data_IF_721317972011
#
_entry.id   IF_721317972011
#
_cell.length_a   1.000
_cell.length_b   1.000
_cell.length_c   1.000
_cell.angle_alpha   90.00
_cell.angle_beta   90.00
_cell.angle_gamma   90.00
#
_symmetry.space_group_name_H-M   'P 1'
#
loop_
_entity.id
_entity.type
_entity.pdbx_description
1 polymer ?
2 non-polymer ?
3 non-polymer ?
4 non-polymer ?
5 water ?
#
# COMPACT_ATOMS: atom_id res chain seq x y z
N UNK A 9 -15.71 -0.42 21.52
CA UNK A 9 -16.20 0.80 20.86
C UNK A 9 -16.04 0.71 19.34
N UNK A 10 -15.50 -0.40 18.87
CA UNK A 10 -15.24 -0.51 17.44
C UNK A 10 -16.52 -0.60 16.63
N UNK A 11 -17.63 -1.03 17.24
CA UNK A 11 -18.88 -1.16 16.51
C UNK A 11 -19.59 0.18 16.46
N UNK A 12 -19.64 0.88 17.59
CA UNK A 12 -20.26 2.20 17.65
C UNK A 12 -19.61 3.15 16.67
N UNK A 13 -18.29 3.09 16.52
CA UNK A 13 -17.55 3.98 15.65
C UNK A 13 -17.22 3.34 14.31
N UNK A 14 -17.99 2.32 13.89
CA UNK A 14 -17.66 1.64 12.63
C UNK A 14 -17.71 2.55 11.41
N UNK A 15 -18.46 3.67 11.43
CA UNK A 15 -18.47 4.58 10.29
C UNK A 15 -17.39 5.65 10.40
N UNK A 16 -16.40 5.44 11.27
CA UNK A 16 -15.38 6.45 11.55
C UNK A 16 -14.53 6.88 10.38
N UNK A 17 -14.39 6.06 9.35
CA UNK A 17 -13.65 6.52 8.19
C UNK A 17 -14.43 7.49 7.33
N UNK A 18 -15.75 7.58 7.51
CA UNK A 18 -16.62 8.33 6.60
C UNK A 18 -17.59 9.14 7.44
N UNK A 19 -17.08 10.08 8.22
CA UNK A 19 -17.91 10.76 9.20
C UNK A 19 -18.89 11.70 8.52
N UNK A 20 -20.08 11.79 9.13
CA UNK A 20 -21.12 12.68 8.63
C UNK A 20 -20.65 14.13 8.68
N UNK A 21 -21.04 14.90 7.69
CA UNK A 21 -20.70 16.31 7.60
C UNK A 21 -19.26 16.62 7.22
N UNK A 22 -18.48 15.64 6.89
CA UNK A 22 -17.11 15.90 6.49
C UNK A 22 -17.06 16.31 5.00
N UNK A 23 -16.27 17.33 4.65
CA UNK A 23 -16.29 17.81 3.25
C UNK A 23 -15.70 16.83 2.26
N UNK A 24 -14.70 16.07 2.68
CA UNK A 24 -14.12 15.06 1.81
C UNK A 24 -15.08 13.91 1.59
N UNK A 25 -15.78 13.48 2.64
CA UNK A 25 -16.82 12.45 2.49
C UNK A 25 -17.89 12.93 1.53
N UNK A 26 -18.33 14.17 1.71
CA UNK A 26 -19.35 14.72 0.82
C UNK A 26 -18.89 14.67 -0.63
N UNK A 27 -17.62 15.04 -0.89
CA UNK A 27 -17.10 15.00 -2.26
C UNK A 27 -17.13 13.57 -2.81
N UNK A 28 -16.71 12.58 -2.01
CA UNK A 28 -16.64 11.20 -2.48
C UNK A 28 -18.06 10.64 -2.67
N UNK A 29 -19.01 11.09 -1.86
CA UNK A 29 -20.42 10.70 -2.07
C UNK A 29 -20.98 11.28 -3.37
N UNK A 30 -20.67 12.55 -3.67
CA UNK A 30 -21.16 13.16 -4.91
C UNK A 30 -20.59 12.46 -6.13
N UNK A 31 -19.29 12.13 -6.08
CA UNK A 31 -18.67 11.43 -7.19
C UNK A 31 -19.27 10.06 -7.44
N UNK A 32 -19.87 9.42 -6.40
CA UNK A 32 -20.39 8.07 -6.58
C UNK A 32 -21.69 8.08 -7.37
N UNK A 33 -22.25 9.26 -7.61
CA UNK A 33 -23.43 9.41 -8.46
C UNK A 33 -23.06 9.51 -9.93
N UNK A 34 -21.82 9.34 -10.27
CA UNK A 34 -21.43 9.60 -11.65
C UNK A 34 -21.70 8.37 -12.51
N UNK A 35 -21.67 8.52 -13.83
CA UNK A 35 -21.87 7.37 -14.72
C UNK A 35 -20.78 6.32 -14.51
N UNK A 36 -21.16 5.05 -14.60
CA UNK A 36 -20.19 3.95 -14.51
C UNK A 36 -20.11 3.18 -15.81
N UNK A 37 -20.56 3.79 -16.89
CA UNK A 37 -20.58 3.20 -18.22
C UNK A 37 -19.88 4.17 -19.15
N UNK A 38 -18.91 3.68 -19.91
CA UNK A 38 -18.04 4.54 -20.70
C UNK A 38 -17.59 3.82 -21.94
N UNK A 39 -17.15 4.59 -22.92
CA UNK A 39 -16.28 4.11 -23.99
C UNK A 39 -15.08 5.03 -24.02
N UNK A 40 -13.88 4.46 -23.88
CA UNK A 40 -12.62 5.22 -24.01
C UNK A 40 -11.99 4.77 -25.33
N UNK A 41 -11.76 5.70 -26.24
CA UNK A 41 -11.26 5.38 -27.57
C UNK A 41 -9.74 5.28 -27.57
N UNK A 42 -9.22 4.36 -28.38
CA UNK A 42 -7.81 4.32 -28.72
C UNK A 42 -6.94 4.16 -27.48
N UNK A 43 -7.22 3.13 -26.68
CA UNK A 43 -6.53 2.90 -25.42
C UNK A 43 -5.42 1.92 -25.68
N UNK A 44 -4.21 2.23 -25.17
CA UNK A 44 -3.14 1.27 -25.13
C UNK A 44 -3.03 0.62 -23.75
N UNK A 45 -3.44 -0.64 -23.65
CA UNK A 45 -3.41 -1.34 -22.37
C UNK A 45 -1.98 -1.78 -22.12
N UNK A 46 -1.39 -1.30 -21.04
CA UNK A 46 -0.03 -1.71 -20.67
C UNK A 46 -0.10 -3.02 -19.89
N UNK A 47 0.67 -4.00 -20.32
CA UNK A 47 0.65 -5.33 -19.74
C UNK A 47 1.27 -5.29 -18.36
N UNK A 48 0.50 -5.67 -17.34
CA UNK A 48 0.94 -5.48 -15.96
C UNK A 48 2.25 -6.20 -15.66
N UNK A 49 2.60 -7.22 -16.44
CA UNK A 49 3.83 -7.98 -16.24
C UNK A 49 5.02 -7.42 -17.04
N UNK A 50 4.83 -7.09 -18.31
CA UNK A 50 5.93 -6.76 -19.19
C UNK A 50 6.13 -5.28 -19.46
N UNK A 51 5.13 -4.45 -19.20
CA UNK A 51 5.23 -3.04 -19.49
C UNK A 51 5.06 -2.69 -20.95
N UNK A 52 4.89 -3.67 -21.82
CA UNK A 52 4.61 -3.39 -23.21
C UNK A 52 3.12 -3.05 -23.39
N UNK A 53 2.82 -2.41 -24.52
CA UNK A 53 1.51 -1.82 -24.77
C UNK A 53 0.80 -2.56 -25.88
N UNK A 54 -0.45 -2.97 -25.64
CA UNK A 54 -1.23 -3.61 -26.67
C UNK A 54 -1.58 -2.60 -27.77
N UNK A 55 -1.99 -3.07 -28.94
CA UNK A 55 -2.41 -2.14 -29.98
C UNK A 55 -3.59 -1.32 -29.51
N UNK A 56 -3.86 -0.19 -30.15
CA UNK A 56 -4.92 0.70 -29.66
C UNK A 56 -6.28 0.04 -29.79
N UNK A 57 -7.03 0.05 -28.71
CA UNK A 57 -8.36 -0.54 -28.76
C UNK A 57 -9.32 0.34 -27.98
N UNK A 58 -10.56 0.34 -28.43
CA UNK A 58 -11.59 1.09 -27.72
C UNK A 58 -12.11 0.26 -26.57
N UNK A 59 -12.08 0.85 -25.39
CA UNK A 59 -12.41 0.17 -24.14
C UNK A 59 -13.86 0.46 -23.77
N UNK A 60 -14.67 -0.60 -23.61
CA UNK A 60 -16.05 -0.47 -23.19
C UNK A 60 -16.17 -0.87 -21.73
N UNK A 61 -16.67 0.07 -20.91
CA UNK A 61 -16.98 -0.16 -19.50
C UNK A 61 -18.50 -0.11 -19.35
N UNK A 62 -19.06 -1.12 -18.69
CA UNK A 62 -20.50 -1.25 -18.53
C UNK A 62 -20.76 -1.47 -17.04
N UNK A 63 -21.43 -0.50 -16.40
CA UNK A 63 -21.79 -0.61 -14.98
C UNK A 63 -20.57 -0.99 -14.14
N UNK A 64 -19.44 -0.34 -14.42
CA UNK A 64 -18.25 -0.52 -13.64
C UNK A 64 -17.50 -1.82 -13.88
N UNK A 65 -17.76 -2.52 -14.97
CA UNK A 65 -17.05 -3.74 -15.30
C UNK A 65 -16.44 -3.58 -16.69
N UNK A 66 -15.24 -4.10 -16.87
CA UNK A 66 -14.63 -4.09 -18.20
C UNK A 66 -15.43 -5.02 -19.11
N UNK A 67 -16.13 -4.44 -20.08
CA UNK A 67 -16.98 -5.22 -20.95
C UNK A 67 -16.24 -5.74 -22.16
N UNK A 68 -15.26 -5.01 -22.69
CA UNK A 68 -14.58 -5.49 -23.88
C UNK A 68 -13.70 -4.43 -24.50
N UNK A 69 -12.97 -4.89 -25.51
CA UNK A 69 -12.00 -4.08 -26.23
C UNK A 69 -12.32 -4.22 -27.71
N UNK A 70 -12.45 -3.07 -28.43
CA UNK A 70 -12.72 -3.11 -29.87
C UNK A 70 -11.53 -2.54 -30.62
N UNK A 71 -10.94 -3.22 -31.60
CA UNK A 71 -9.77 -2.64 -32.26
C UNK A 71 -10.08 -1.28 -32.83
N UNK A 72 -9.20 -0.34 -32.59
CA UNK A 72 -9.42 1.01 -33.09
C UNK A 72 -9.17 1.07 -34.61
N UNK A 73 -10.12 1.55 -35.40
CA UNK A 73 -9.93 1.53 -36.86
C UNK A 73 -8.74 2.39 -37.26
N UNK A 74 -7.96 1.97 -38.27
CA UNK A 74 -6.85 2.81 -38.74
C UNK A 74 -7.28 4.23 -39.11
N UNK A 78 -3.43 3.85 -42.13
CA UNK A 78 -3.07 4.76 -41.05
C UNK A 78 -3.29 4.16 -39.67
N UNK A 79 -2.23 3.59 -39.09
CA UNK A 79 -2.31 3.02 -37.75
C UNK A 79 -2.79 4.04 -36.73
N UNK A 80 -3.82 3.69 -35.97
CA UNK A 80 -4.44 4.68 -35.08
C UNK A 80 -3.51 5.03 -33.92
N UNK A 81 -3.29 6.32 -33.64
CA UNK A 81 -2.48 6.68 -32.47
C UNK A 81 -3.19 6.37 -31.17
N UNK A 82 -2.42 6.31 -30.09
CA UNK A 82 -3.00 6.11 -28.76
C UNK A 82 -3.52 7.46 -28.25
N UNK A 83 -4.76 7.47 -27.78
CA UNK A 83 -5.25 8.62 -27.03
C UNK A 83 -4.94 8.47 -25.55
N UNK A 84 -4.82 7.24 -25.10
CA UNK A 84 -4.61 6.96 -23.69
C UNK A 84 -3.69 5.77 -23.56
N UNK A 85 -2.92 5.78 -22.47
CA UNK A 85 -2.20 4.60 -21.99
C UNK A 85 -2.78 4.22 -20.63
N UNK A 86 -3.06 2.94 -20.42
CA UNK A 86 -3.83 2.50 -19.26
C UNK A 86 -3.10 1.39 -18.54
N UNK A 87 -3.05 1.50 -17.23
CA UNK A 87 -2.64 0.40 -16.36
C UNK A 87 -3.79 -0.05 -15.47
N UNK A 88 -3.73 -1.27 -14.94
CA UNK A 88 -4.60 -1.64 -13.83
C UNK A 88 -4.41 -0.64 -12.69
N UNK A 89 -5.44 -0.51 -11.87
CA UNK A 89 -5.32 0.30 -10.68
C UNK A 89 -4.27 -0.25 -9.75
N UNK A 90 -3.60 0.65 -9.02
CA UNK A 90 -2.52 0.29 -8.10
C UNK A 90 -3.08 -0.19 -6.76
N UNK A 91 -2.25 -1.00 -6.09
CA UNK A 91 -2.57 -1.53 -4.77
C UNK A 91 -1.46 -1.14 -3.82
N UNK A 92 -1.79 -0.34 -2.80
CA UNK A 92 -0.83 -0.13 -1.71
C UNK A 92 -0.89 -1.37 -0.81
N UNK A 93 0.16 -2.17 -0.87
CA UNK A 93 0.15 -3.48 -0.20
C UNK A 93 0.39 -3.41 1.31
N UNK A 94 0.58 -2.24 1.88
CA UNK A 94 0.71 -2.13 3.33
C UNK A 94 0.30 -0.73 3.74
N UNK A 95 -0.99 -0.46 3.89
CA UNK A 95 -1.48 0.86 4.25
C UNK A 95 -2.14 0.81 5.62
N UNK A 96 -2.07 1.91 6.34
CA UNK A 96 -2.75 2.10 7.62
C UNK A 96 -3.70 3.27 7.40
N UNK A 97 -4.83 2.98 6.79
CA UNK A 97 -5.88 3.97 6.53
C UNK A 97 -6.63 4.20 7.82
N UNK A 98 -6.61 5.46 8.29
CA UNK A 98 -7.24 5.89 9.52
C UNK A 98 -8.22 7.04 9.32
N UNK A 99 -8.25 7.62 8.14
CA UNK A 99 -9.12 8.77 7.88
C UNK A 99 -9.46 8.85 6.41
N UNK A 100 -10.56 9.57 6.13
CA UNK A 100 -10.93 9.82 4.73
C UNK A 100 -9.84 10.58 3.97
N UNK A 101 -9.01 11.36 4.67
CA UNK A 101 -7.85 11.99 4.03
C UNK A 101 -6.97 10.96 3.34
N UNK A 102 -6.70 9.85 4.02
CA UNK A 102 -5.89 8.79 3.43
C UNK A 102 -6.57 8.21 2.19
N UNK A 103 -7.89 7.99 2.24
CA UNK A 103 -8.59 7.40 1.10
C UNK A 103 -8.47 8.29 -0.12
N UNK A 104 -8.62 9.60 0.07
CA UNK A 104 -8.50 10.55 -1.04
C UNK A 104 -7.08 10.59 -1.58
N UNK A 105 -6.07 10.60 -0.69
CA UNK A 105 -4.69 10.57 -1.13
C UNK A 105 -4.37 9.36 -1.99
N UNK A 106 -4.86 8.18 -1.58
CA UNK A 106 -4.64 7.00 -2.40
C UNK A 106 -5.26 7.15 -3.79
N UNK A 107 -6.57 7.56 -3.86
CA UNK A 107 -7.26 7.64 -5.14
C UNK A 107 -6.55 8.59 -6.09
N UNK A 108 -6.16 9.74 -5.56
CA UNK A 108 -5.53 10.78 -6.40
C UNK A 108 -4.26 10.25 -7.05
N UNK A 109 -3.60 9.27 -6.42
CA UNK A 109 -2.36 8.74 -6.92
C UNK A 109 -2.53 7.42 -7.62
N UNK A 110 -3.76 7.07 -7.99
CA UNK A 110 -4.04 5.90 -8.80
C UNK A 110 -4.20 4.61 -8.02
N UNK A 111 -4.21 4.72 -6.71
CA UNK A 111 -4.32 3.55 -5.83
C UNK A 111 -5.81 3.28 -5.59
N UNK A 112 -6.30 2.20 -6.16
CA UNK A 112 -7.68 1.85 -6.13
C UNK A 112 -8.01 0.70 -5.18
N UNK A 113 -6.99 0.13 -4.52
CA UNK A 113 -7.16 -0.91 -3.51
C UNK A 113 -5.96 -0.83 -2.56
N UNK A 114 -6.15 -1.33 -1.35
CA UNK A 114 -5.06 -1.37 -0.39
C UNK A 114 -5.27 -2.55 0.55
N UNK A 115 -4.17 -3.08 1.07
CA UNK A 115 -4.17 -4.00 2.22
C UNK A 115 -4.07 -3.16 3.49
N UNK A 116 -5.07 -3.31 4.32
CA UNK A 116 -5.13 -2.69 5.65
C UNK A 116 -4.58 -3.70 6.64
N UNK A 117 -3.33 -3.52 7.04
CA UNK A 117 -2.64 -4.53 7.83
C UNK A 117 -2.81 -4.33 9.33
N UNK A 118 -3.76 -3.50 9.74
CA UNK A 118 -4.25 -3.45 11.10
C UNK A 118 -5.75 -3.17 10.95
N UNK A 119 -6.49 -4.19 10.52
CA UNK A 119 -7.89 -4.00 10.19
C UNK A 119 -8.79 -3.92 11.40
N UNK A 120 -9.88 -3.19 11.20
CA UNK A 120 -10.93 -2.96 12.20
C UNK A 120 -12.30 -3.08 11.55
N UNK A 121 -13.36 -3.20 12.33
CA UNK A 121 -14.73 -3.12 11.73
C UNK A 121 -14.95 -1.90 10.86
N UNK A 122 -14.32 -0.74 11.15
CA UNK A 122 -14.46 0.44 10.29
C UNK A 122 -14.01 0.20 8.86
N UNK A 123 -12.98 -0.63 8.65
CA UNK A 123 -12.59 -0.95 7.29
C UNK A 123 -13.55 -1.90 6.60
N UNK A 124 -14.18 -2.82 7.32
CA UNK A 124 -15.25 -3.62 6.72
C UNK A 124 -16.40 -2.74 6.34
N UNK A 125 -16.74 -1.76 7.19
CA UNK A 125 -17.80 -0.82 6.82
C UNK A 125 -17.44 -0.11 5.53
N UNK A 126 -16.19 0.36 5.41
CA UNK A 126 -15.77 1.02 4.20
C UNK A 126 -15.88 0.10 3.00
N UNK A 127 -15.60 -1.21 3.17
CA UNK A 127 -15.80 -2.17 2.09
C UNK A 127 -17.28 -2.26 1.71
N UNK A 128 -18.18 -2.12 2.70
CA UNK A 128 -19.62 -2.16 2.39
C UNK A 128 -20.02 -0.92 1.59
N UNK A 129 -19.45 0.23 1.95
CA UNK A 129 -19.73 1.46 1.19
C UNK A 129 -19.26 1.29 -0.25
N UNK A 130 -18.11 0.66 -0.43
CA UNK A 130 -17.61 0.36 -1.78
C UNK A 130 -18.56 -0.56 -2.55
N UNK A 131 -18.97 -1.66 -1.92
CA UNK A 131 -19.93 -2.58 -2.55
C UNK A 131 -21.24 -1.87 -2.89
N UNK A 132 -21.70 -0.98 -2.00
CA UNK A 132 -22.99 -0.30 -2.16
C UNK A 132 -22.89 0.84 -3.17
N UNK A 133 -21.68 1.23 -3.55
CA UNK A 133 -21.43 2.38 -4.42
C UNK A 133 -22.00 3.68 -3.86
N UNK A 134 -21.86 3.86 -2.53
CA UNK A 134 -22.31 5.08 -1.87
C UNK A 134 -21.26 6.19 -1.80
N UNK A 135 -19.99 5.85 -2.03
CA UNK A 135 -18.91 6.83 -2.11
C UNK A 135 -17.82 6.22 -2.97
N UNK A 136 -17.05 7.07 -3.63
CA UNK A 136 -15.92 6.63 -4.41
C UNK A 136 -14.76 6.43 -3.47
N UNK A 137 -14.28 5.18 -3.37
CA UNK A 137 -13.13 4.95 -2.49
C UNK A 137 -12.38 3.70 -2.96
N UNK A 138 -11.13 3.55 -2.55
CA UNK A 138 -10.38 2.33 -2.88
C UNK A 138 -10.97 1.15 -2.13
N UNK A 139 -10.80 -0.03 -2.72
CA UNK A 139 -11.33 -1.25 -2.10
C UNK A 139 -10.34 -1.78 -1.08
N UNK A 140 -10.76 -2.05 0.17
CA UNK A 140 -9.84 -2.60 1.17
C UNK A 140 -9.78 -4.11 1.19
N UNK A 141 -8.60 -4.60 1.64
CA UNK A 141 -8.39 -5.99 2.02
C UNK A 141 -7.96 -5.91 3.48
N UNK A 142 -8.71 -6.55 4.38
CA UNK A 142 -8.72 -6.14 5.77
C UNK A 142 -8.28 -7.33 6.65
N UNK A 143 -7.25 -7.13 7.50
CA UNK A 143 -6.94 -8.17 8.47
C UNK A 143 -7.81 -8.01 9.73
N UNK A 144 -7.98 -9.11 10.46
CA UNK A 144 -8.72 -9.08 11.71
C UNK A 144 -7.77 -8.58 12.80
N UNK A 145 -7.51 -7.29 12.78
CA UNK A 145 -6.60 -6.74 13.77
C UNK A 145 -5.22 -7.34 13.53
N UNK A 146 -4.48 -7.50 14.61
CA UNK A 146 -3.14 -8.09 14.55
C UNK A 146 -3.04 -9.04 15.74
N UNK A 147 -2.41 -10.19 15.52
CA UNK A 147 -2.25 -11.23 16.53
C UNK A 147 -0.80 -11.16 17.00
N UNK A 148 -0.60 -11.20 18.31
CA UNK A 148 0.73 -11.17 18.88
C UNK A 148 0.75 -12.06 20.12
N UNK A 149 1.97 -12.39 20.58
CA UNK A 149 2.11 -13.25 21.74
C UNK A 149 2.19 -12.45 23.02
N UNK A 150 2.22 -13.14 24.15
CA UNK A 150 2.53 -12.44 25.38
C UNK A 150 3.92 -11.84 25.25
N UNK A 151 4.15 -10.77 25.97
CA UNK A 151 5.40 -10.09 25.73
C UNK A 151 5.40 -9.25 24.47
N UNK A 152 4.23 -9.12 23.83
CA UNK A 152 4.04 -8.16 22.75
C UNK A 152 4.54 -6.77 23.15
N UNK A 153 5.14 -6.07 22.19
CA UNK A 153 5.46 -4.66 22.36
C UNK A 153 4.25 -3.75 22.09
N UNK A 154 3.13 -4.29 21.61
CA UNK A 154 1.93 -3.49 21.35
C UNK A 154 0.73 -4.17 22.00
N UNK A 155 0.79 -4.45 23.30
CA UNK A 155 -0.26 -5.27 23.92
C UNK A 155 -1.63 -4.61 23.94
N UNK A 156 -1.67 -3.29 23.88
CA UNK A 156 -2.94 -2.57 23.89
C UNK A 156 -3.70 -2.82 22.60
N UNK A 157 -3.02 -2.68 21.47
CA UNK A 157 -3.64 -2.76 20.16
C UNK A 157 -3.71 -4.18 19.62
N UNK A 158 -2.88 -5.09 20.11
CA UNK A 158 -2.84 -6.43 19.56
C UNK A 158 -3.83 -7.35 20.27
N UNK A 159 -4.28 -8.36 19.54
CA UNK A 159 -5.02 -9.48 20.11
C UNK A 159 -3.98 -10.49 20.59
N UNK A 160 -3.85 -10.69 21.91
CA UNK A 160 -2.85 -11.57 22.46
C UNK A 160 -3.33 -13.01 22.40
N UNK A 161 -2.55 -13.85 21.71
CA UNK A 161 -2.88 -15.25 21.52
C UNK A 161 -1.77 -16.07 22.18
N UNK A 162 -2.15 -16.96 23.08
CA UNK A 162 -1.17 -17.81 23.75
C UNK A 162 -1.55 -19.28 23.75
N UNK A 163 -2.57 -19.68 23.01
CA UNK A 163 -2.97 -21.07 22.96
C UNK A 163 -3.99 -21.26 21.84
N UNK A 164 -4.48 -22.51 21.73
CA UNK A 164 -5.33 -22.90 20.62
C UNK A 164 -6.69 -22.21 20.69
N UNK A 165 -7.22 -22.03 21.90
CA UNK A 165 -8.53 -21.39 22.02
C UNK A 165 -8.46 -19.94 21.58
N UNK A 166 -7.38 -19.23 21.93
CA UNK A 166 -7.21 -17.88 21.46
C UNK A 166 -7.13 -17.84 19.93
N UNK A 167 -6.40 -18.80 19.32
CA UNK A 167 -6.32 -18.86 17.86
C UNK A 167 -7.71 -19.09 17.25
N UNK A 168 -8.47 -19.99 17.83
CA UNK A 168 -9.80 -20.29 17.29
C UNK A 168 -10.68 -19.05 17.28
N UNK A 169 -10.60 -18.23 18.33
CA UNK A 169 -11.44 -17.03 18.41
C UNK A 169 -11.11 -16.05 17.29
N UNK A 170 -9.85 -16.00 16.84
CA UNK A 170 -9.53 -15.12 15.75
C UNK A 170 -10.09 -15.67 14.44
N UNK A 171 -9.93 -16.97 14.20
CA UNK A 171 -10.51 -17.60 13.03
C UNK A 171 -12.04 -17.39 13.01
N UNK A 172 -12.70 -17.45 14.17
CA UNK A 172 -14.15 -17.17 14.23
C UNK A 172 -14.51 -15.78 13.74
N UNK A 173 -13.75 -14.76 14.20
CA UNK A 173 -13.95 -13.39 13.76
C UNK A 173 -13.72 -13.26 12.25
N UNK A 174 -12.67 -13.87 11.73
CA UNK A 174 -12.39 -13.77 10.29
C UNK A 174 -13.55 -14.32 9.49
N UNK A 175 -13.97 -15.54 9.79
CA UNK A 175 -14.98 -16.19 9.01
C UNK A 175 -16.39 -15.64 9.31
N UNK A 176 -16.62 -15.05 10.49
CA UNK A 176 -17.94 -14.58 10.86
C UNK A 176 -18.23 -13.23 10.26
N UNK A 177 -17.22 -12.38 10.18
CA UNK A 177 -17.42 -11.01 9.71
C UNK A 177 -16.83 -10.75 8.34
N UNK A 178 -16.14 -11.73 7.75
CA UNK A 178 -15.59 -11.54 6.41
C UNK A 178 -14.31 -10.72 6.35
N UNK A 179 -13.49 -10.76 7.41
CA UNK A 179 -12.12 -10.31 7.24
C UNK A 179 -11.38 -11.18 6.20
N UNK A 180 -10.35 -10.61 5.59
CA UNK A 180 -9.67 -11.24 4.48
C UNK A 180 -8.41 -12.00 4.88
N UNK A 181 -7.89 -11.75 6.08
CA UNK A 181 -6.72 -12.49 6.55
C UNK A 181 -6.35 -12.17 7.98
N UNK A 182 -5.22 -12.79 8.42
CA UNK A 182 -4.75 -12.71 9.79
C UNK A 182 -3.34 -12.14 9.70
N UNK A 183 -3.04 -11.16 10.53
CA UNK A 183 -1.69 -10.61 10.55
C UNK A 183 -1.00 -10.97 11.85
N UNK A 184 0.23 -11.54 11.76
CA UNK A 184 1.02 -11.89 12.95
C UNK A 184 2.10 -10.88 13.20
N UNK A 185 2.40 -10.71 14.48
CA UNK A 185 3.45 -9.81 14.93
C UNK A 185 4.59 -10.62 15.54
N UNK A 186 5.60 -9.89 16.05
CA UNK A 186 6.91 -10.48 16.27
C UNK A 186 6.96 -11.46 17.42
N UNK A 187 6.09 -11.32 18.40
CA UNK A 187 6.22 -12.10 19.64
C UNK A 187 5.27 -13.27 19.70
N UNK A 188 4.64 -13.63 18.58
CA UNK A 188 3.87 -14.88 18.57
C UNK A 188 4.80 -16.04 18.85
N UNK A 189 4.42 -16.89 19.80
CA UNK A 189 5.27 -18.01 20.16
C UNK A 189 5.25 -19.08 19.07
N UNK A 190 6.33 -19.88 18.99
CA UNK A 190 6.43 -20.82 17.89
C UNK A 190 5.30 -21.85 17.85
N UNK A 191 4.96 -22.53 18.95
CA UNK A 191 3.84 -23.52 18.89
C UNK A 191 2.50 -22.88 18.51
N UNK A 192 2.28 -21.65 18.95
CA UNK A 192 1.08 -20.92 18.60
C UNK A 192 1.07 -20.56 17.13
N UNK A 193 2.19 -20.08 16.58
CA UNK A 193 2.30 -19.82 15.15
C UNK A 193 1.97 -21.10 14.35
N UNK A 194 2.54 -22.22 14.75
CA UNK A 194 2.34 -23.45 13.98
C UNK A 194 0.90 -23.85 13.95
N UNK A 195 0.23 -23.76 15.10
CA UNK A 195 -1.19 -24.06 15.17
C UNK A 195 -2.01 -23.06 14.34
N UNK A 196 -1.64 -21.78 14.39
CA UNK A 196 -2.36 -20.73 13.66
C UNK A 196 -2.27 -20.95 12.16
N UNK A 197 -1.05 -21.22 11.66
CA UNK A 197 -0.97 -21.39 10.21
C UNK A 197 -1.59 -22.70 9.77
N UNK A 198 -1.53 -23.76 10.61
CA UNK A 198 -2.21 -25.00 10.28
C UNK A 198 -3.72 -24.77 10.19
N UNK A 199 -4.28 -24.07 11.18
CA UNK A 199 -5.73 -23.92 11.22
C UNK A 199 -6.24 -22.87 10.23
N UNK A 200 -5.50 -21.79 10.03
CA UNK A 200 -5.85 -20.82 8.98
C UNK A 200 -5.82 -21.49 7.61
N UNK A 201 -4.76 -22.28 7.34
CA UNK A 201 -4.69 -22.99 6.06
C UNK A 201 -5.91 -23.87 5.87
N UNK A 202 -6.31 -24.62 6.91
CA UNK A 202 -7.48 -25.47 6.78
C UNK A 202 -8.72 -24.66 6.50
N UNK A 203 -8.79 -23.45 7.03
CA UNK A 203 -9.96 -22.60 6.85
C UNK A 203 -9.84 -21.70 5.62
N UNK A 204 -8.77 -21.82 4.83
CA UNK A 204 -8.60 -20.95 3.67
C UNK A 204 -8.25 -19.51 3.95
N UNK A 205 -7.72 -19.23 5.12
CA UNK A 205 -7.42 -17.86 5.55
C UNK A 205 -5.92 -17.60 5.37
N UNK A 206 -5.52 -16.58 4.64
CA UNK A 206 -4.09 -16.23 4.55
C UNK A 206 -3.56 -15.57 5.80
N UNK A 207 -2.30 -15.88 6.11
CA UNK A 207 -1.58 -15.26 7.22
C UNK A 207 -0.45 -14.40 6.66
N UNK A 208 -0.42 -13.14 7.09
CA UNK A 208 0.56 -12.18 6.62
C UNK A 208 1.23 -11.58 7.84
N UNK A 209 2.23 -10.72 7.62
CA UNK A 209 2.77 -9.90 8.68
C UNK A 209 4.26 -10.11 8.91
N UNK A 210 4.67 -9.97 10.16
CA UNK A 210 6.07 -10.03 10.55
C UNK A 210 6.48 -11.46 10.79
N UNK A 211 7.65 -11.87 10.27
CA UNK A 211 8.17 -13.19 10.62
C UNK A 211 8.40 -13.18 12.13
N UNK A 212 7.76 -14.04 12.91
CA UNK A 212 7.96 -13.97 14.37
C UNK A 212 9.37 -14.36 14.75
N UNK A 213 9.86 -13.71 15.80
CA UNK A 213 11.23 -13.95 16.25
C UNK A 213 11.47 -15.42 16.56
N UNK A 214 10.46 -16.11 17.04
CA UNK A 214 10.60 -17.51 17.46
C UNK A 214 10.38 -18.49 16.34
N UNK A 215 10.24 -18.01 15.10
CA UNK A 215 9.97 -18.85 13.95
C UNK A 215 11.11 -18.77 12.95
N UNK A 216 11.52 -19.94 12.46
CA UNK A 216 12.53 -20.05 11.41
C UNK A 216 12.06 -19.34 10.15
N UNK A 217 13.00 -18.68 9.48
CA UNK A 217 12.61 -17.93 8.29
C UNK A 217 12.04 -18.85 7.25
N UNK A 218 12.66 -20.02 7.05
CA UNK A 218 12.18 -20.90 5.99
C UNK A 218 10.78 -21.41 6.29
N UNK A 219 10.47 -21.67 7.56
CA UNK A 219 9.10 -22.05 7.93
C UNK A 219 8.11 -20.91 7.64
N UNK A 220 8.47 -19.68 7.98
CA UNK A 220 7.59 -18.56 7.73
C UNK A 220 7.36 -18.36 6.24
N UNK A 221 8.41 -18.50 5.43
CA UNK A 221 8.27 -18.26 4.00
C UNK A 221 7.34 -19.26 3.35
N UNK A 222 7.35 -20.50 3.81
CA UNK A 222 6.49 -21.47 3.16
C UNK A 222 5.07 -21.52 3.74
N UNK A 223 4.79 -20.86 4.86
CA UNK A 223 3.46 -20.90 5.45
C UNK A 223 2.72 -19.57 5.37
N UNK A 224 3.42 -18.45 5.26
CA UNK A 224 2.76 -17.15 5.23
C UNK A 224 2.49 -16.69 3.81
N UNK A 225 1.33 -16.09 3.60
CA UNK A 225 0.98 -15.61 2.28
C UNK A 225 1.89 -14.47 1.85
N UNK A 226 2.27 -13.62 2.79
CA UNK A 226 3.28 -12.61 2.53
C UNK A 226 4.01 -12.30 3.84
N UNK A 227 5.22 -11.77 3.69
CA UNK A 227 6.01 -11.26 4.82
C UNK A 227 6.40 -9.81 4.53
N UNK A 228 6.40 -9.01 5.59
CA UNK A 228 6.52 -7.56 5.48
C UNK A 228 7.86 -7.07 6.03
N UNK A 229 8.32 -5.98 5.42
CA UNK A 229 9.43 -5.15 5.89
C UNK A 229 10.78 -5.82 5.77
N UNK A 230 10.89 -6.95 5.08
CA UNK A 230 12.09 -7.80 5.06
C UNK A 230 12.43 -8.38 6.44
N UNK A 231 11.54 -8.28 7.44
CA UNK A 231 11.88 -8.89 8.71
C UNK A 231 12.01 -10.39 8.49
N UNK A 232 12.93 -10.97 9.23
CA UNK A 232 13.31 -12.36 8.94
C UNK A 232 14.60 -12.44 8.15
N UNK A 233 14.66 -11.72 7.04
CA UNK A 233 15.95 -11.51 6.36
C UNK A 233 16.85 -10.58 7.17
N UNK A 234 16.25 -9.57 7.79
CA UNK A 234 16.93 -8.70 8.73
C UNK A 234 16.06 -8.65 9.98
N UNK A 235 16.63 -8.27 11.11
CA UNK A 235 15.85 -8.19 12.33
C UNK A 235 14.98 -6.95 12.38
N UNK A 236 13.89 -7.06 13.12
CA UNK A 236 13.08 -5.90 13.43
C UNK A 236 13.83 -5.08 14.50
N UNK A 237 14.75 -4.25 14.04
CA UNK A 237 15.58 -3.48 14.97
C UNK A 237 14.77 -2.43 15.73
N UNK A 238 13.52 -2.17 15.32
CA UNK A 238 12.73 -1.17 16.04
C UNK A 238 12.24 -1.71 17.37
N UNK A 239 12.44 -3.01 17.62
CA UNK A 239 12.24 -3.59 18.95
C UNK A 239 13.38 -3.29 19.89
N UNK A 240 14.48 -2.71 19.41
CA UNK A 240 15.65 -2.43 20.23
C UNK A 240 15.64 -0.98 20.68
N UNK A 241 16.43 -0.63 21.71
CA UNK A 241 16.65 0.79 22.04
C UNK A 241 17.15 1.58 20.85
N UNK A 242 16.72 2.84 20.77
CA UNK A 242 17.04 3.68 19.62
C UNK A 242 18.54 3.74 19.34
N UNK A 243 19.37 3.72 20.38
CA UNK A 243 20.80 3.93 20.21
C UNK A 243 21.51 2.72 19.60
N UNK A 244 20.87 1.55 19.63
CA UNK A 244 21.47 0.34 19.10
C UNK A 244 20.90 -0.08 17.77
N UNK A 245 19.78 0.54 17.31
CA UNK A 245 19.02 0.00 16.19
C UNK A 245 19.85 -0.12 14.92
N UNK A 246 20.56 0.94 14.55
CA UNK A 246 21.18 0.97 13.24
C UNK A 246 22.51 0.22 13.25
N UNK A 247 23.22 0.21 14.39
CA UNK A 247 24.32 -0.71 14.59
C UNK A 247 23.87 -2.16 14.43
N UNK A 248 22.72 -2.52 15.01
CA UNK A 248 22.21 -3.88 14.88
C UNK A 248 21.85 -4.19 13.43
N UNK A 249 21.28 -3.24 12.73
CA UNK A 249 21.00 -3.49 11.32
C UNK A 249 22.31 -3.61 10.55
N UNK A 250 23.27 -2.71 10.80
CA UNK A 250 24.57 -2.83 10.15
C UNK A 250 25.20 -4.21 10.40
N UNK A 251 25.13 -4.70 11.64
CA UNK A 251 25.68 -6.01 11.95
C UNK A 251 24.96 -7.11 11.19
N UNK A 252 23.63 -7.04 11.13
CA UNK A 252 22.85 -8.03 10.39
C UNK A 252 23.27 -8.06 8.92
N UNK A 253 23.42 -6.89 8.32
CA UNK A 253 23.77 -6.85 6.91
C UNK A 253 25.21 -7.31 6.71
N UNK A 254 26.10 -6.96 7.64
CA UNK A 254 27.47 -7.46 7.61
C UNK A 254 27.47 -8.97 7.47
N UNK A 255 26.57 -9.67 8.19
CA UNK A 255 26.51 -11.12 8.15
C UNK A 255 25.51 -11.64 7.12
N UNK A 256 25.28 -10.91 6.04
CA UNK A 256 24.30 -11.31 5.03
C UNK A 256 24.96 -11.46 3.67
N UNK A 261 18.43 -16.64 0.00
CA UNK A 261 17.35 -15.91 -0.68
C UNK A 261 16.49 -16.80 -1.59
N UNK A 262 17.07 -17.85 -2.18
CA UNK A 262 16.30 -18.74 -3.05
C UNK A 262 15.17 -19.43 -2.31
N UNK A 263 15.22 -19.48 -0.97
CA UNK A 263 14.07 -19.94 -0.22
C UNK A 263 12.85 -19.05 -0.45
N UNK A 264 13.05 -17.85 -0.97
CA UNK A 264 11.91 -16.95 -1.15
C UNK A 264 11.27 -17.06 -2.53
N UNK A 265 11.74 -17.97 -3.38
CA UNK A 265 11.17 -18.05 -4.72
C UNK A 265 9.70 -18.39 -4.65
N UNK A 266 8.87 -17.61 -5.36
CA UNK A 266 7.44 -17.77 -5.36
C UNK A 266 6.71 -17.12 -4.21
N UNK A 267 7.41 -16.55 -3.24
CA UNK A 267 6.81 -15.97 -2.04
C UNK A 267 6.65 -14.46 -2.21
N UNK A 268 5.56 -13.91 -1.65
CA UNK A 268 5.26 -12.49 -1.74
C UNK A 268 6.00 -11.77 -0.63
N UNK A 269 6.76 -10.73 -1.01
CA UNK A 269 7.59 -9.94 -0.11
C UNK A 269 7.22 -8.47 -0.28
N UNK A 270 6.86 -7.80 0.81
CA UNK A 270 6.47 -6.39 0.79
C UNK A 270 7.48 -5.63 1.65
N UNK A 271 8.53 -5.06 1.05
CA UNK A 271 9.65 -4.55 1.88
C UNK A 271 9.43 -3.20 2.53
N UNK A 272 8.44 -2.43 2.08
CA UNK A 272 8.15 -1.09 2.58
C UNK A 272 9.42 -0.27 2.78
N UNK A 273 10.15 -0.09 1.67
CA UNK A 273 11.43 0.61 1.75
C UNK A 273 11.21 2.07 2.13
N UNK A 274 10.13 2.67 1.62
CA UNK A 274 9.82 4.08 1.95
C UNK A 274 9.66 4.28 3.44
N UNK A 275 9.10 3.29 4.14
CA UNK A 275 8.95 3.40 5.60
C UNK A 275 10.28 3.21 6.34
N UNK A 276 11.08 2.23 5.96
CA UNK A 276 12.47 2.16 6.46
C UNK A 276 13.19 3.50 6.31
N UNK A 277 13.12 4.07 5.11
CA UNK A 277 13.78 5.35 4.82
C UNK A 277 13.29 6.44 5.76
N UNK A 278 11.98 6.54 5.95
CA UNK A 278 11.47 7.58 6.85
C UNK A 278 11.88 7.35 8.29
N UNK A 279 12.02 6.10 8.76
CA UNK A 279 12.43 5.84 10.15
C UNK A 279 13.87 6.24 10.43
N UNK A 280 14.71 6.40 9.41
CA UNK A 280 16.13 6.70 9.64
C UNK A 280 16.32 8.13 10.13
N UNK A 281 15.38 9.01 9.83
CA UNK A 281 15.57 10.42 10.11
C UNK A 281 16.33 11.17 9.03
N UNK A 282 16.69 10.50 7.93
CA UNK A 282 17.31 11.17 6.79
C UNK A 282 16.31 12.13 6.14
N UNK A 283 16.84 13.04 5.35
CA UNK A 283 16.01 14.07 4.76
C UNK A 283 16.02 14.06 3.23
N UNK A 284 16.96 13.35 2.62
CA UNK A 284 17.09 13.42 1.16
C UNK A 284 15.82 12.93 0.44
N UNK A 285 15.29 11.75 0.84
CA UNK A 285 14.12 11.20 0.17
C UNK A 285 12.83 11.39 0.95
N UNK A 286 12.90 11.50 2.29
CA UNK A 286 11.69 11.61 3.11
C UNK A 286 11.20 13.05 3.13
N UNK A 287 12.14 13.98 3.18
CA UNK A 287 11.91 15.42 3.12
C UNK A 287 10.88 15.88 4.17
N UNK A 288 11.14 15.59 5.43
CA UNK A 288 10.28 16.15 6.47
C UNK A 288 10.30 17.67 6.37
N UNK A 289 9.14 18.28 6.57
CA UNK A 289 9.04 19.73 6.45
C UNK A 289 7.82 20.18 7.23
N UNK A 290 7.77 21.49 7.48
CA UNK A 290 6.58 22.10 8.06
C UNK A 290 5.37 21.89 7.16
N UNK A 291 5.56 21.90 5.84
CA UNK A 291 4.42 21.76 4.95
C UNK A 291 3.81 20.36 5.08
N UNK A 292 4.66 19.32 5.16
CA UNK A 292 4.12 17.97 5.28
C UNK A 292 3.47 17.78 6.64
N UNK A 293 4.05 18.35 7.70
CA UNK A 293 3.39 18.28 9.01
C UNK A 293 2.03 18.96 8.99
N UNK A 294 1.91 20.09 8.29
CA UNK A 294 0.61 20.74 8.18
C UNK A 294 -0.39 19.82 7.49
N UNK A 295 0.10 18.98 6.58
CA UNK A 295 -0.78 18.13 5.79
C UNK A 295 -1.20 16.88 6.55
N UNK A 296 -0.51 16.57 7.63
CA UNK A 296 -0.84 15.42 8.47
C UNK A 296 -2.16 15.66 9.16
N UNK A 297 -2.88 14.57 9.40
CA UNK A 297 -4.13 14.66 10.12
C UNK A 297 -3.90 15.05 11.58
N UNK A 298 -4.88 15.65 12.23
CA UNK A 298 -4.64 16.14 13.59
C UNK A 298 -4.17 15.05 14.55
N UNK A 299 -4.70 13.83 14.41
CA UNK A 299 -4.31 12.75 15.32
C UNK A 299 -2.86 12.33 15.13
N UNK A 300 -2.32 12.48 13.92
CA UNK A 300 -0.96 12.08 13.65
C UNK A 300 0.08 13.16 13.96
N UNK A 301 -0.32 14.42 14.04
CA UNK A 301 0.66 15.50 14.07
C UNK A 301 1.61 15.39 15.26
N UNK A 302 1.18 14.97 16.46
CA UNK A 302 2.17 14.88 17.57
C UNK A 302 3.29 13.90 17.30
N UNK A 303 2.97 12.70 16.83
CA UNK A 303 4.01 11.71 16.54
C UNK A 303 4.87 12.17 15.39
N UNK A 304 4.27 12.79 14.39
CA UNK A 304 5.06 13.28 13.26
C UNK A 304 5.98 14.41 13.69
N UNK A 305 5.48 15.27 14.57
CA UNK A 305 6.33 16.38 15.01
C UNK A 305 7.50 15.86 15.84
N UNK A 306 7.27 14.82 16.63
CA UNK A 306 8.38 14.23 17.38
C UNK A 306 9.41 13.61 16.46
N UNK A 307 8.96 12.96 15.40
CA UNK A 307 9.90 12.41 14.44
C UNK A 307 10.67 13.52 13.74
N UNK A 308 10.01 14.64 13.46
CA UNK A 308 10.69 15.79 12.87
C UNK A 308 11.81 16.30 13.77
N UNK A 309 11.58 16.31 15.09
CA UNK A 309 12.62 16.69 16.03
C UNK A 309 13.79 15.73 15.97
N UNK A 310 13.52 14.44 15.87
CA UNK A 310 14.61 13.47 15.70
C UNK A 310 15.39 13.79 14.44
N UNK A 311 14.69 14.08 13.34
CA UNK A 311 15.42 14.36 12.10
C UNK A 311 16.25 15.63 12.22
N UNK A 312 15.70 16.65 12.87
CA UNK A 312 16.46 17.89 13.05
C UNK A 312 17.74 17.65 13.85
N UNK A 313 17.68 16.80 14.86
CA UNK A 313 18.79 16.58 15.76
C UNK A 313 19.85 15.64 15.17
N UNK A 314 19.51 14.90 14.12
CA UNK A 314 20.41 13.85 13.63
C UNK A 314 21.64 14.42 12.94
N UNK A 315 22.80 13.97 13.37
CA UNK A 315 24.03 14.37 12.69
C UNK A 315 23.98 13.94 11.23
N UNK A 316 24.22 14.86 10.29
CA UNK A 316 24.21 14.47 8.87
C UNK A 316 25.07 13.25 8.52
N UNK A 317 26.20 13.04 9.18
CA UNK A 317 27.01 11.86 8.85
C UNK A 317 26.27 10.58 9.20
N UNK A 318 25.56 10.60 10.32
CA UNK A 318 24.78 9.41 10.73
C UNK A 318 23.59 9.22 9.82
N UNK A 319 22.97 10.32 9.37
CA UNK A 319 21.87 10.21 8.41
C UNK A 319 22.34 9.51 7.14
N UNK A 320 23.50 9.92 6.63
CA UNK A 320 24.12 9.27 5.47
C UNK A 320 24.40 7.79 5.72
N UNK A 321 24.88 7.44 6.92
CA UNK A 321 25.15 6.05 7.21
C UNK A 321 23.85 5.25 7.18
N UNK A 322 22.80 5.77 7.79
CA UNK A 322 21.52 5.05 7.81
C UNK A 322 20.93 4.96 6.42
N UNK A 323 21.03 6.03 5.63
CA UNK A 323 20.53 5.95 4.26
C UNK A 323 21.20 4.86 3.46
N UNK A 324 22.53 4.70 3.62
CA UNK A 324 23.24 3.62 2.95
C UNK A 324 22.73 2.24 3.37
N UNK A 325 22.35 2.08 4.64
CA UNK A 325 21.78 0.78 5.05
C UNK A 325 20.43 0.51 4.36
N UNK A 326 19.59 1.53 4.22
CA UNK A 326 18.32 1.33 3.55
C UNK A 326 18.55 1.09 2.06
N UNK A 327 19.58 1.71 1.46
CA UNK A 327 19.93 1.38 0.09
C UNK A 327 20.24 -0.12 -0.05
N UNK A 328 20.99 -0.67 0.90
CA UNK A 328 21.31 -2.10 0.91
C UNK A 328 20.05 -2.95 1.04
N UNK A 329 19.10 -2.52 1.86
CA UNK A 329 17.79 -3.20 1.94
C UNK A 329 17.12 -3.24 0.58
N UNK A 330 17.22 -2.15 -0.18
CA UNK A 330 16.65 -2.15 -1.51
C UNK A 330 17.34 -3.13 -2.42
N UNK A 331 18.68 -3.23 -2.32
CA UNK A 331 19.40 -4.22 -3.12
C UNK A 331 19.02 -5.64 -2.71
N UNK A 332 18.70 -5.86 -1.45
CA UNK A 332 18.22 -7.18 -1.02
C UNK A 332 16.87 -7.49 -1.65
N UNK A 333 15.97 -6.50 -1.68
CA UNK A 333 14.67 -6.64 -2.35
C UNK A 333 14.87 -6.98 -3.83
N UNK A 334 15.84 -6.31 -4.50
CA UNK A 334 16.10 -6.64 -5.91
C UNK A 334 16.63 -8.05 -6.05
N UNK A 335 17.53 -8.45 -5.17
CA UNK A 335 18.12 -9.77 -5.26
C UNK A 335 17.07 -10.85 -5.02
N UNK A 336 16.13 -10.58 -4.11
CA UNK A 336 15.01 -11.50 -3.90
C UNK A 336 14.17 -11.66 -5.17
N UNK A 337 13.85 -10.53 -5.84
CA UNK A 337 13.10 -10.60 -7.08
C UNK A 337 13.83 -11.42 -8.12
N UNK A 338 15.15 -11.26 -8.21
CA UNK A 338 15.94 -12.04 -9.15
C UNK A 338 15.95 -13.52 -8.81
N UNK A 339 15.78 -13.87 -7.54
CA UNK A 339 15.64 -15.29 -7.17
C UNK A 339 14.21 -15.81 -7.36
N UNK A 340 13.27 -14.96 -7.75
CA UNK A 340 11.91 -15.39 -8.01
C UNK A 340 10.88 -14.98 -6.97
N UNK A 341 11.28 -14.26 -5.92
CA UNK A 341 10.30 -13.70 -4.99
C UNK A 341 9.39 -12.73 -5.74
N UNK A 342 8.22 -12.51 -5.16
CA UNK A 342 7.16 -11.73 -5.80
C UNK A 342 7.03 -10.46 -4.96
N UNK A 343 7.62 -9.39 -5.46
CA UNK A 343 7.62 -8.16 -4.70
C UNK A 343 6.27 -7.44 -4.76
N UNK A 344 6.00 -6.67 -3.72
CA UNK A 344 4.79 -5.85 -3.58
C UNK A 344 5.22 -4.44 -3.21
N UNK A 345 4.35 -3.49 -3.52
CA UNK A 345 4.61 -2.08 -3.26
C UNK A 345 3.72 -1.65 -2.11
N UNK A 346 4.30 -1.54 -0.91
CA UNK A 346 3.55 -1.09 0.25
C UNK A 346 4.34 -0.01 0.96
N UNK A 347 3.64 0.78 1.77
CA UNK A 347 4.22 2.03 2.27
C UNK A 347 4.29 2.17 3.79
N UNK A 348 3.45 1.47 4.54
CA UNK A 348 3.23 1.79 5.95
C UNK A 348 2.80 3.23 6.12
N UNK A 349 2.03 3.74 5.16
CA UNK A 349 1.54 5.11 5.23
C UNK A 349 0.81 5.31 6.53
N UNK A 350 0.95 6.51 7.06
CA UNK A 350 0.53 6.82 8.41
C UNK A 350 1.68 6.95 9.39
N UNK A 351 2.76 6.19 9.16
CA UNK A 351 4.00 6.41 9.89
C UNK A 351 4.49 7.83 9.61
N UNK A 352 5.31 8.40 10.51
CA UNK A 352 5.71 9.79 10.30
C UNK A 352 6.35 10.07 8.95
N UNK A 353 5.78 11.05 8.25
CA UNK A 353 6.23 11.53 6.95
C UNK A 353 6.06 10.51 5.82
N UNK A 354 5.21 9.50 6.03
CA UNK A 354 4.80 8.58 4.97
C UNK A 354 3.34 8.90 4.65
N UNK A 355 3.12 9.67 3.59
CA UNK A 355 1.82 10.25 3.30
C UNK A 355 1.08 9.33 2.34
N UNK A 356 -0.12 8.90 2.73
CA UNK A 356 -0.95 8.06 1.85
C UNK A 356 -1.12 8.71 0.47
N UNK A 357 -0.75 7.97 -0.57
CA UNK A 357 -0.80 8.49 -1.92
C UNK A 357 0.60 8.73 -2.49
N UNK A 358 1.22 9.86 -2.16
CA UNK A 358 2.57 10.10 -2.68
C UNK A 358 3.57 9.05 -2.26
N UNK A 359 3.43 8.50 -1.04
CA UNK A 359 4.38 7.50 -0.53
C UNK A 359 4.38 6.24 -1.40
N UNK A 360 3.24 5.95 -2.04
CA UNK A 360 3.20 4.81 -2.95
C UNK A 360 4.24 4.98 -4.07
N UNK A 361 4.25 6.17 -4.67
CA UNK A 361 5.22 6.48 -5.72
C UNK A 361 6.63 6.62 -5.16
N UNK A 362 6.78 7.05 -3.91
CA UNK A 362 8.11 6.99 -3.30
C UNK A 362 8.62 5.56 -3.18
N UNK A 363 7.72 4.61 -2.94
CA UNK A 363 8.16 3.23 -2.83
C UNK A 363 8.49 2.67 -4.21
N UNK A 364 7.74 3.05 -5.25
CA UNK A 364 8.18 2.71 -6.62
C UNK A 364 9.57 3.29 -6.87
N UNK A 365 9.81 4.52 -6.42
CA UNK A 365 11.14 5.12 -6.62
C UNK A 365 12.23 4.36 -5.86
N UNK A 366 11.97 3.94 -4.62
CA UNK A 366 12.94 3.11 -3.90
C UNK A 366 13.26 1.83 -4.65
N UNK A 367 12.23 1.15 -5.17
CA UNK A 367 12.45 -0.12 -5.85
C UNK A 367 13.19 0.07 -7.17
N UNK A 368 12.87 1.12 -7.93
CA UNK A 368 13.59 1.33 -9.18
C UNK A 368 15.01 1.85 -8.94
N UNK A 369 15.24 2.65 -7.89
CA UNK A 369 16.60 3.04 -7.53
C UNK A 369 17.46 1.83 -7.25
N UNK A 370 16.88 0.79 -6.64
CA UNK A 370 17.58 -0.47 -6.36
C UNK A 370 17.83 -1.31 -7.61
N UNK A 371 17.26 -0.92 -8.75
CA UNK A 371 17.52 -1.61 -10.02
C UNK A 371 16.31 -2.30 -10.62
N UNK A 372 15.15 -2.28 -10.01
CA UNK A 372 13.98 -2.91 -10.60
C UNK A 372 13.54 -2.11 -11.82
N UNK A 373 13.22 -2.83 -12.91
CA UNK A 373 12.73 -2.17 -14.10
C UNK A 373 11.24 -1.76 -14.03
N UNK A 374 10.80 -1.09 -15.12
CA UNK A 374 9.45 -0.56 -15.17
C UNK A 374 8.42 -1.70 -15.10
N UNK A 375 8.62 -2.73 -15.91
CA UNK A 375 7.69 -3.85 -15.94
C UNK A 375 7.57 -4.54 -14.60
N UNK A 376 8.73 -4.79 -13.96
CA UNK A 376 8.74 -5.47 -12.65
C UNK A 376 8.01 -4.65 -11.61
N UNK A 377 8.26 -3.34 -11.57
CA UNK A 377 7.65 -2.56 -10.52
C UNK A 377 6.15 -2.37 -10.81
N UNK A 378 5.78 -2.31 -12.09
CA UNK A 378 4.36 -2.26 -12.42
C UNK A 378 3.65 -3.56 -12.00
N UNK A 379 4.27 -4.71 -12.25
CA UNK A 379 3.71 -5.99 -11.81
C UNK A 379 3.55 -6.02 -10.30
N UNK A 380 4.55 -5.57 -9.55
CA UNK A 380 4.44 -5.48 -8.10
C UNK A 380 3.30 -4.56 -7.63
N UNK A 381 3.04 -3.49 -8.39
CA UNK A 381 2.05 -2.49 -8.01
C UNK A 381 0.65 -2.98 -8.32
N UNK A 382 0.53 -3.99 -9.17
CA UNK A 382 -0.78 -4.38 -9.67
C UNK A 382 -1.01 -5.88 -9.63
N UNK A 383 -0.70 -6.59 -10.74
CA UNK A 383 -1.03 -8.01 -10.87
C UNK A 383 -0.61 -8.87 -9.66
N UNK A 384 0.61 -8.68 -9.14
CA UNK A 384 1.03 -9.55 -8.04
C UNK A 384 0.33 -9.18 -6.75
N UNK A 385 -0.07 -7.92 -6.61
CA UNK A 385 -0.87 -7.54 -5.43
C UNK A 385 -2.28 -8.11 -5.51
N UNK A 386 -2.89 -8.12 -6.69
CA UNK A 386 -4.20 -8.76 -6.77
C UNK A 386 -4.08 -10.24 -6.45
N UNK A 387 -2.97 -10.86 -6.86
CA UNK A 387 -2.76 -12.29 -6.53
C UNK A 387 -2.58 -12.51 -5.02
N UNK A 388 -1.81 -11.67 -4.36
CA UNK A 388 -1.58 -11.88 -2.93
C UNK A 388 -2.85 -11.68 -2.13
N UNK A 389 -3.76 -10.84 -2.63
CA UNK A 389 -5.07 -10.63 -1.98
C UNK A 389 -6.09 -11.68 -2.35
N UNK A 390 -5.77 -12.58 -3.26
CA UNK A 390 -6.72 -13.62 -3.59
C UNK A 390 -7.80 -13.15 -4.52
N UNK A 391 -7.61 -12.02 -5.17
CA UNK A 391 -8.56 -11.45 -6.13
C UNK A 391 -8.16 -11.97 -7.50
N UNK A 392 -8.86 -12.97 -7.99
CA UNK A 392 -8.40 -13.70 -9.18
C UNK A 392 -9.20 -13.37 -10.43
N UNK A 393 -9.76 -12.15 -10.51
CA UNK A 393 -10.03 -11.53 -11.80
C UNK A 393 -8.71 -11.04 -12.41
N UNK A 394 -8.63 -11.09 -13.75
CA UNK A 394 -7.44 -10.59 -14.41
C UNK A 394 -7.27 -9.10 -14.08
N UNK A 395 -6.02 -8.60 -14.06
CA UNK A 395 -5.76 -7.28 -13.47
C UNK A 395 -6.50 -6.15 -14.16
N UNK A 396 -6.70 -6.27 -15.47
CA UNK A 396 -7.39 -5.25 -16.27
C UNK A 396 -8.74 -5.75 -16.74
N UNK A 397 -9.31 -6.75 -16.05
CA UNK A 397 -10.68 -7.20 -16.35
C UNK A 397 -11.51 -7.18 -15.08
N UNK A 398 -12.74 -7.68 -15.16
CA UNK A 398 -13.62 -7.57 -14.01
C UNK A 398 -13.88 -6.11 -13.68
N UNK A 399 -13.69 -5.75 -12.42
CA UNK A 399 -14.00 -4.40 -11.99
C UNK A 399 -13.14 -3.40 -12.73
N UNK A 400 -13.75 -2.32 -13.17
CA UNK A 400 -13.07 -1.31 -13.97
C UNK A 400 -12.34 -0.36 -13.02
N UNK A 401 -11.20 -0.84 -12.54
CA UNK A 401 -10.24 -0.09 -11.76
C UNK A 401 -8.98 0.06 -12.64
N UNK A 402 -8.75 1.25 -13.16
CA UNK A 402 -7.72 1.46 -14.16
C UNK A 402 -7.13 2.85 -13.99
N UNK A 403 -5.89 3.04 -14.44
CA UNK A 403 -5.22 4.33 -14.37
C UNK A 403 -4.88 4.78 -15.79
N UNK A 404 -5.17 6.04 -16.10
CA UNK A 404 -5.10 6.58 -17.45
C UNK A 404 -4.02 7.66 -17.54
N UNK A 405 -3.26 7.66 -18.65
CA UNK A 405 -2.18 8.61 -18.93
C UNK A 405 -2.25 9.03 -20.39
N UNK A 406 -2.08 10.34 -20.62
CA UNK A 406 -2.03 10.83 -21.99
C UNK A 406 -0.70 10.48 -22.64
N UNK A 407 0.37 10.41 -21.86
CA UNK A 407 1.68 10.01 -22.35
C UNK A 407 2.09 8.72 -21.64
N UNK A 408 2.95 7.93 -22.25
CA UNK A 408 3.33 6.66 -21.66
C UNK A 408 3.96 6.94 -20.30
N UNK A 409 3.56 6.25 -19.22
CA UNK A 409 4.06 6.61 -17.89
C UNK A 409 5.52 6.26 -17.65
N UNK A 410 6.13 5.43 -18.48
CA UNK A 410 7.58 5.24 -18.41
C UNK A 410 8.38 6.39 -19.02
N UNK A 411 7.73 7.45 -19.49
CA UNK A 411 8.40 8.67 -19.92
C UNK A 411 7.91 9.86 -19.12
N UNK A 412 8.68 10.94 -19.12
CA UNK A 412 8.24 12.14 -18.47
C UNK A 412 8.56 12.19 -16.99
N UNK A 413 8.41 13.37 -16.37
CA UNK A 413 9.02 13.61 -15.05
C UNK A 413 8.29 12.99 -13.89
N UNK A 414 7.02 12.67 -13.99
CA UNK A 414 6.30 12.18 -12.82
C UNK A 414 6.05 10.67 -12.85
N UNK A 415 6.39 10.00 -13.92
CA UNK A 415 6.23 8.56 -14.00
C UNK A 415 4.77 8.16 -13.91
N UNK A 416 4.45 7.32 -12.91
CA UNK A 416 3.07 6.90 -12.68
C UNK A 416 2.31 7.80 -11.73
N UNK A 417 3.00 8.79 -11.14
CA UNK A 417 2.45 9.53 -10.00
C UNK A 417 1.42 10.57 -10.33
N UNK A 418 1.26 10.97 -11.59
CA UNK A 418 0.30 12.01 -11.93
C UNK A 418 -0.59 11.51 -13.06
N UNK A 419 -1.57 10.67 -12.74
CA UNK A 419 -2.49 10.24 -13.77
C UNK A 419 -3.22 11.42 -14.36
N UNK A 420 -3.60 11.28 -15.61
CA UNK A 420 -4.61 12.13 -16.22
C UNK A 420 -6.03 11.63 -16.02
N UNK A 421 -6.20 10.45 -15.45
CA UNK A 421 -7.51 9.97 -15.05
C UNK A 421 -7.37 8.73 -14.20
N UNK A 422 -8.33 8.52 -13.32
CA UNK A 422 -8.38 7.29 -12.52
C UNK A 422 -9.81 6.79 -12.59
N UNK A 423 -9.98 5.58 -13.10
CA UNK A 423 -11.28 4.90 -13.13
C UNK A 423 -11.40 4.01 -11.90
N UNK A 424 -12.44 4.24 -11.09
CA UNK A 424 -12.60 3.56 -9.81
C UNK A 424 -13.97 2.91 -9.84
N UNK A 425 -14.03 1.59 -9.94
CA UNK A 425 -15.32 0.87 -10.02
C UNK A 425 -16.22 1.57 -11.04
N UNK A 426 -15.62 1.97 -12.17
CA UNK A 426 -16.38 2.61 -13.27
C UNK A 426 -16.56 4.11 -13.23
N UNK A 427 -16.30 4.77 -12.11
CA UNK A 427 -16.39 6.24 -12.07
C UNK A 427 -15.08 6.80 -12.60
N UNK A 428 -15.16 7.68 -13.57
CA UNK A 428 -13.96 8.26 -14.17
C UNK A 428 -13.66 9.60 -13.52
N UNK A 429 -12.57 9.66 -12.79
CA UNK A 429 -12.05 10.90 -12.23
C UNK A 429 -11.05 11.47 -13.22
N UNK A 430 -11.39 12.57 -13.87
CA UNK A 430 -10.46 13.18 -14.81
C UNK A 430 -9.43 14.04 -14.09
N UNK A 431 -8.52 14.64 -14.85
CA UNK A 431 -7.41 15.34 -14.22
C UNK A 431 -7.85 16.50 -13.38
N UNK A 432 -8.93 17.19 -13.79
CA UNK A 432 -9.42 18.28 -12.97
C UNK A 432 -10.08 17.77 -11.72
N UNK A 433 -10.78 16.64 -11.81
CA UNK A 433 -11.31 15.97 -10.62
C UNK A 433 -10.19 15.60 -9.66
N UNK A 434 -9.08 15.11 -10.19
CA UNK A 434 -7.96 14.67 -9.34
C UNK A 434 -7.30 15.87 -8.70
N UNK A 435 -7.10 16.96 -9.46
CA UNK A 435 -6.56 18.19 -8.89
C UNK A 435 -7.46 18.69 -7.77
N UNK A 436 -8.78 18.67 -7.98
CA UNK A 436 -9.70 19.23 -7.00
C UNK A 436 -9.72 18.38 -5.72
N UNK A 437 -9.72 17.06 -5.87
CA UNK A 437 -9.67 16.17 -4.69
C UNK A 437 -8.40 16.36 -3.90
N UNK A 438 -7.27 16.44 -4.58
CA UNK A 438 -6.02 16.66 -3.87
C UNK A 438 -6.03 18.03 -3.18
N UNK A 439 -6.44 19.08 -3.89
CA UNK A 439 -6.52 20.40 -3.28
C UNK A 439 -7.43 20.38 -2.04
N UNK A 440 -8.56 19.67 -2.10
CA UNK A 440 -9.45 19.63 -0.96
C UNK A 440 -8.83 18.85 0.20
N UNK A 441 -8.15 17.77 -0.12
CA UNK A 441 -7.44 16.98 0.91
C UNK A 441 -6.41 17.85 1.64
N UNK A 442 -5.72 18.72 0.90
CA UNK A 442 -4.72 19.60 1.53
C UNK A 442 -5.39 20.72 2.33
N UNK A 443 -6.39 21.39 1.73
CA UNK A 443 -7.04 22.52 2.39
C UNK A 443 -7.70 22.09 3.69
N UNK A 444 -8.30 20.90 3.69
CA UNK A 444 -8.98 20.40 4.88
C UNK A 444 -8.02 20.19 6.03
N UNK A 445 -6.76 19.89 5.74
CA UNK A 445 -5.73 19.74 6.74
C UNK A 445 -5.06 21.07 7.08
N UNK A 446 -5.38 22.14 6.37
CA UNK A 446 -4.83 23.45 6.68
C UNK A 446 -3.67 23.88 5.84
N UNK A 447 -3.31 23.13 4.81
CA UNK A 447 -2.21 23.50 3.95
C UNK A 447 -2.77 24.14 2.69
N UNK A 448 -2.20 25.28 2.30
CA UNK A 448 -2.51 25.93 1.05
C UNK A 448 -2.26 24.96 -0.10
N UNK A 449 -3.28 24.62 -0.89
CA UNK A 449 -3.05 23.68 -2.01
C UNK A 449 -1.95 24.10 -2.96
N UNK A 450 -1.68 25.39 -3.12
CA UNK A 450 -0.61 25.77 -4.02
C UNK A 450 0.76 25.36 -3.51
N UNK A 451 0.88 24.96 -2.24
CA UNK A 451 2.15 24.48 -1.72
C UNK A 451 2.49 23.05 -2.15
N UNK A 452 1.55 22.29 -2.74
CA UNK A 452 1.80 20.88 -3.05
C UNK A 452 1.03 20.50 -4.32
N UNK A 453 1.64 20.79 -5.47
CA UNK A 453 1.00 20.47 -6.74
C UNK A 453 0.86 18.95 -6.92
N UNK A 454 -0.27 18.53 -7.48
CA UNK A 454 -0.45 17.12 -7.74
C UNK A 454 0.62 16.61 -8.68
N UNK A 455 1.19 15.45 -8.33
CA UNK A 455 2.31 14.85 -9.04
C UNK A 455 3.66 15.02 -8.36
N UNK A 456 3.81 16.04 -7.52
CA UNK A 456 4.99 16.20 -6.67
C UNK A 456 4.87 15.21 -5.51
N UNK A 457 5.96 14.56 -5.16
CA UNK A 457 5.87 13.59 -4.09
C UNK A 457 6.07 14.21 -2.72
N UNK A 458 6.51 15.47 -2.71
CA UNK A 458 6.75 16.25 -1.52
C UNK A 458 6.45 17.69 -1.88
N UNK A 459 5.98 18.49 -0.94
CA UNK A 459 5.77 19.93 -1.23
C UNK A 459 7.09 20.64 -1.48
N UNK A 460 7.26 21.27 -2.65
CA UNK A 460 8.52 22.00 -2.95
C UNK A 460 8.68 23.27 -2.12
X LIG B 1 4.84 -3.79 10.53
X LIG C 1 2.35 -1.55 9.31
X LIG D 1 6.83 6.82 -9.52
X LIG D 1 5.57 6.88 -10.13
X LIG D 1 7.57 8.14 -9.72
X LIG D 1 6.74 9.27 -9.49
X LIG D 1 8.75 8.19 -8.74
X LIG D 1 9.43 9.43 -8.86
X LIG E 1 10.61 20.09 15.47
#
# INVERSE_FOLDING_TARGET
MSPSVTEDAQWRHRRGLLPEGDPLVAALERLADRPRTHVFKAVGLIDAATGETAPPRDLEVADGVVAGWSPTPPVDGRPAPYDWYVTPGFVDAHAHVSSVSDLVGLLVHGVTAYRQLWGEPAHLLAAGVHRARHAVLPRPWVTAGVVDGPGSHVPQAATIVSGMRDVAKVVDDVLGFGFDGIKVYDDVERPVFEALVRDADRAGIPVVGHVPQAVRLDVALRTMRSTEHLYGFVPNVFRLPAAERWDALADALRHHHGDRLAEAAGHFVCPTLVAWRARTGERRFTRPSRAVLQAATPSRRPAWQAAARDALRLDPAEAERRGALVDRLGRIARALAEEGARLLVGTDCGNPFVVAGPSFHKEIAELTRAGLGFGAVLKAATADAYDVMGWHDKPAAGRADLVFYRRHPDDGPTGLARPDGVLVDGVFLDGEDLDRLWSLRLSAAGLDPSAWARGALDPPVTGARPDKEAAHAG
ZN ZN
ZN ZN
GOL C1 O1 C2 O2 C3 O3
CL CL
#
